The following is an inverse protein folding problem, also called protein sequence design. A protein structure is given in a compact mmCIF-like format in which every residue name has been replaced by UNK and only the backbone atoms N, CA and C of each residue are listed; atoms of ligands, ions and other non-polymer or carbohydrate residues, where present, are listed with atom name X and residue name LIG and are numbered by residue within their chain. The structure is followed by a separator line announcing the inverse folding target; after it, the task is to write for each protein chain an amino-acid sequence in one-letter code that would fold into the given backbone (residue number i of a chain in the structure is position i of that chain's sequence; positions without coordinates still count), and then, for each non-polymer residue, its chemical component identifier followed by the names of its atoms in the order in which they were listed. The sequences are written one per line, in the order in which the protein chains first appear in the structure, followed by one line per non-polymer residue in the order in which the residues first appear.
data_IF_159544579089
#
_entry.id   IF_159544579089
#
_cell.length_a   1.000
_cell.length_b   1.000
_cell.length_c   1.000
_cell.angle_alpha   90.00
_cell.angle_beta   90.00
_cell.angle_gamma   90.00
#
_symmetry.space_group_name_H-M   'P 1'
#
loop_
_entity.id
_entity.type
_entity.pdbx_description
1 polymer ?
#
# COMPACT_ATOMS: atom_id res chain seq x y z
N UNK A 1 0.82 16.04 -3.97
CA UNK A 1 0.69 14.64 -3.54
C UNK A 1 2.03 13.71 -3.19
N UNK A 2 2.24 12.57 -3.32
CA UNK A 2 3.18 12.05 -2.91
C UNK A 2 3.19 11.31 -4.23
N UNK A 3 2.32 10.48 -4.53
CA UNK A 3 2.11 10.46 -6.60
C UNK A 3 2.56 11.30 -7.63
N UNK A 4 2.36 12.69 -7.40
CA UNK A 4 2.76 13.84 -8.44
C UNK A 4 4.48 13.85 -7.70
N UNK A 5 4.89 13.71 -7.29
CA UNK A 5 6.21 13.89 -6.67
C UNK A 5 6.96 12.45 -7.72
N UNK A 6 6.46 11.23 -7.58
CA UNK A 6 7.08 9.91 -7.95
C UNK A 6 7.04 10.43 -9.50
N UNK A 7 6.00 11.04 -10.24
CA UNK A 7 5.72 10.49 -11.03
C UNK A 7 6.39 12.02 -12.09
N UNK A 8 6.72 12.83 -11.53
CA UNK A 8 8.16 14.02 -11.60
C UNK A 8 9.18 13.29 -11.92
N UNK A 9 9.52 12.40 -10.58
CA UNK A 9 10.62 11.73 -10.30
C UNK A 9 11.20 10.90 -11.39
N UNK A 10 10.69 10.05 -11.73
CA UNK A 10 10.30 9.21 -12.72
C UNK A 10 10.97 9.80 -14.49
N UNK A 11 10.58 10.86 -14.68
CA UNK A 11 11.04 11.54 -15.83
C UNK A 11 12.65 11.81 -16.06
N UNK A 12 13.23 11.70 -14.85
CA UNK A 12 14.58 11.36 -14.91
C UNK A 12 15.26 10.44 -15.03
N UNK A 13 14.40 9.14 -15.25
CA UNK A 13 14.95 7.34 -15.88
C UNK A 13 13.69 7.40 -17.00
N UNK A 14 13.95 7.62 -18.40
CA UNK A 14 13.59 7.43 -19.54
C UNK A 14 13.11 6.25 -19.69
N UNK A 15 13.93 5.09 -19.33
CA UNK A 15 13.82 3.60 -19.52
C UNK A 15 13.04 2.82 -18.23
N UNK A 16 12.87 3.44 -17.30
CA UNK A 16 12.06 3.35 -16.31
C UNK A 16 10.96 2.60 -16.74
N UNK A 17 10.56 1.14 -16.40
CA UNK A 17 9.05 0.52 -17.03
C UNK A 17 7.98 0.73 -15.75
N UNK A 18 8.74 0.66 -14.56
CA UNK A 18 7.69 0.16 -13.31
C UNK A 18 8.34 0.67 -12.07
N UNK A 19 7.34 1.48 -10.88
CA UNK A 19 8.54 2.43 -10.35
C UNK A 19 7.66 1.83 -9.07
N UNK A 20 8.38 1.47 -8.27
CA UNK A 20 8.19 1.15 -6.49
C UNK A 20 8.41 2.58 -5.47
N UNK A 21 7.10 2.64 -4.96
CA UNK A 21 7.25 3.93 -3.83
C UNK A 21 7.83 3.23 -2.65
N UNK A 22 8.61 3.42 -2.06
CA UNK A 22 8.84 2.93 -0.59
C UNK A 22 8.79 4.46 0.36
N UNK A 23 8.36 4.31 1.30
CA UNK A 23 8.21 5.76 1.98
C UNK A 23 9.43 5.35 3.11
N UNK A 24 10.34 6.95 3.37
CA UNK A 24 11.56 7.09 3.79
C UNK A 24 11.28 6.76 5.54
N UNK A 25 10.30 6.53 6.14
CA UNK A 25 9.95 6.60 6.86
C UNK A 25 9.59 4.70 7.64
N UNK A 26 10.10 3.76 6.33
CA UNK A 26 9.72 2.77 6.30
C UNK A 26 11.29 2.12 6.59
N UNK A 27 12.27 2.22 7.14
CA UNK A 27 13.49 1.58 7.03
C UNK A 27 13.69 0.28 7.09
N UNK A 28 12.94 -0.74 7.59
CA UNK A 28 13.21 -1.59 7.92
C UNK A 28 12.29 -2.79 6.92
N UNK A 29 11.68 -2.00 5.92
CA UNK A 29 11.23 -2.73 4.43
C UNK A 29 12.35 -4.54 4.06
N UNK A 30 10.60 -5.47 4.30
CA UNK A 30 11.58 -6.65 3.46
C UNK A 30 12.25 -5.99 2.04
N UNK A 31 13.32 -5.89 1.52
CA UNK A 31 13.38 -6.23 0.54
C UNK A 31 13.30 -7.04 -0.88
N UNK A 32 12.63 -8.42 0.00
CA UNK A 32 11.96 -9.39 -1.26
C UNK A 32 10.44 -8.88 -1.37
N UNK A 33 9.56 -7.88 -0.44
CA UNK A 33 8.63 -7.53 -0.60
C UNK A 33 8.55 -6.29 -1.72
N UNK A 34 9.83 -5.93 -1.91
CA UNK A 34 10.11 -5.12 -3.04
C UNK A 34 10.17 -5.98 -4.17
N UNK A 35 10.85 -6.98 -4.57
CA UNK A 35 10.96 -8.07 -5.45
C UNK A 35 9.08 -8.13 -6.01
N UNK A 36 9.10 -8.62 -5.03
CA UNK A 36 7.21 -9.40 -5.16
C UNK A 36 6.10 -7.99 -5.89
N UNK A 37 6.26 -6.90 -5.61
CA UNK A 37 5.51 -5.68 -5.93
C UNK A 37 5.69 -5.79 -7.40
N UNK A 38 6.99 -5.85 -7.51
CA UNK A 38 7.67 -5.23 -9.23
C UNK A 38 7.47 -7.00 -9.71
N UNK A 39 7.36 -7.28 -9.53
CA UNK A 39 6.86 -9.16 -10.10
C UNK A 39 5.44 -9.16 -10.57
N UNK A 40 4.75 -8.73 -9.37
CA UNK A 40 2.91 -8.82 -9.29
C UNK A 40 2.94 -8.11 -10.92
N UNK A 41 3.81 -6.90 -11.19
CA UNK A 41 3.08 -5.66 -11.75
C UNK A 41 3.58 -6.45 -13.76
N UNK A 42 5.09 -6.77 -13.37
CA UNK A 42 5.67 -7.50 -14.64
C UNK A 42 4.60 -8.94 -15.02
N UNK A 43 4.53 -9.37 -14.07
CA UNK A 43 3.74 -11.01 -14.22
C UNK A 43 2.37 -10.91 -15.36
N UNK A 44 1.86 -9.73 -14.77
CA UNK A 44 0.30 -9.22 -15.55
C UNK A 44 0.40 -8.13 -15.74
N UNK A 45 0.66 -7.63 -17.38
CA UNK A 45 0.36 -6.54 -18.04
C UNK A 45 -0.73 -5.85 -18.40
N UNK A 46 -1.62 -6.49 -17.77
CA UNK A 46 -3.43 -5.68 -17.41
C UNK A 46 -3.09 -5.06 -16.03
N UNK A 47 -2.39 -5.93 -15.42
CA UNK A 47 -2.68 -4.86 -13.42
C UNK A 47 -1.18 -3.79 -13.75
N UNK A 48 -2.15 -2.52 -13.22
CA UNK A 48 -2.13 -0.75 -12.86
C UNK A 48 -0.82 -1.10 -12.12
N UNK A 49 -1.20 -1.14 -11.12
CA UNK A 49 -0.77 -0.80 -9.45
C UNK A 49 -0.84 -2.23 -8.49
N UNK A 50 0.09 -2.22 -7.78
CA UNK A 50 0.13 -3.27 -6.64
C UNK A 50 0.60 -2.37 -5.17
N UNK A 51 0.36 -2.85 -4.42
CA UNK A 51 0.39 -2.33 -2.95
C UNK A 51 0.40 -3.40 -2.05
N UNK A 52 0.67 -3.37 -0.53
CA UNK A 52 0.67 -4.19 0.50
C UNK A 52 -0.23 -4.50 1.77
N UNK A 53 -0.59 -5.72 2.41
CA UNK A 53 -1.39 -5.69 3.66
C UNK A 53 -0.76 -6.41 4.49
N UNK A 54 -0.74 -6.80 5.75
CA UNK A 54 -0.69 -7.58 6.42
C UNK A 54 -1.72 -7.91 7.67
N UNK A 55 -2.13 -9.14 8.02
CA UNK A 55 -3.14 -9.23 8.78
C UNK A 55 -2.99 -8.34 10.36
N UNK A 56 -4.62 -8.26 10.63
CA UNK A 56 -4.61 -7.05 12.09
C UNK A 56 -4.99 -8.11 13.10
N UNK A 57 -3.70 -8.42 13.88
CA UNK A 57 -4.23 -9.25 15.19
C UNK A 57 -5.05 -8.38 16.10
N UNK A 58 -4.50 -7.46 16.56
CA UNK A 58 -5.22 -6.56 17.73
C UNK A 58 -6.34 -5.69 17.55
N UNK A 59 -7.74 -5.85 18.70
CA UNK A 59 -8.48 -4.91 18.14
C UNK A 59 -8.40 -4.11 18.30
N UNK A 60 -7.87 -3.11 19.10
CA UNK A 60 -7.32 -1.49 19.13
C UNK A 60 -6.54 -1.13 17.67
N UNK A 61 -6.14 -1.69 16.83
CA UNK A 61 -6.09 -1.68 15.58
C UNK A 61 -6.82 -1.57 14.86
N UNK A 62 -7.94 -2.22 14.55
CA UNK A 62 -8.49 -2.54 13.71
C UNK A 62 -9.86 -1.47 14.11
N UNK A 63 -10.46 -1.18 15.18
CA UNK A 63 -11.29 0.07 15.40
C UNK A 63 -10.35 1.66 15.13
N UNK A 64 -9.01 1.62 15.13
CA UNK A 64 -8.41 2.98 14.62
C UNK A 64 -8.30 3.45 13.19
N UNK A 65 -9.08 4.32 13.04
CA UNK A 65 -9.39 4.99 11.69
C UNK A 65 -7.95 5.54 10.91
N UNK A 66 -7.23 5.88 11.52
CA UNK A 66 -5.83 5.98 11.13
C UNK A 66 -5.29 4.56 10.57
N UNK A 67 -5.75 3.38 10.91
CA UNK A 67 -5.70 1.99 10.57
C UNK A 67 -6.36 1.50 9.13
N UNK A 68 -5.81 1.64 7.93
CA UNK A 68 -6.94 1.76 6.63
C UNK A 68 -6.88 0.10 6.41
N UNK A 69 -7.93 -0.62 6.44
CA UNK A 69 -8.32 -1.43 6.28
C UNK A 69 -8.55 -1.94 4.58
N UNK A 70 -8.18 -2.79 4.47
CA UNK A 70 -9.14 -3.46 2.84
C UNK A 70 -9.18 -4.97 2.71
N UNK A 71 -10.34 -4.84 1.83
CA UNK A 71 -11.10 -6.01 1.49
C UNK A 71 -10.23 -6.75 -0.17
N UNK A 72 -10.24 -8.02 -0.03
CA UNK A 72 -9.76 -8.86 -1.60
C UNK A 72 -10.44 -9.31 -1.85
N UNK A 73 -10.56 -9.31 -3.59
CA UNK A 73 -10.90 -10.31 -4.23
C UNK A 73 -10.79 -11.28 -4.10
N UNK A 74 -11.21 -12.80 -4.58
CA UNK A 74 -10.34 -14.24 -4.79
C UNK A 74 -8.71 -14.44 -5.56
N UNK A 75 -8.61 -13.49 -5.97
CA UNK A 75 -7.71 -13.59 -7.29
C UNK A 75 -6.17 -12.40 -7.01
N UNK A 76 -6.68 -12.03 -5.24
CA UNK A 76 -5.69 -10.91 -4.62
C UNK A 76 -5.85 -9.30 -4.63
N UNK A 77 -6.76 -9.11 -6.18
CA UNK A 77 -6.91 -7.79 -6.14
C UNK A 77 -8.00 -7.18 -5.27
N UNK A 78 -7.53 -5.44 -4.89
CA UNK A 78 -8.54 -4.98 -3.69
C UNK A 78 -9.82 -4.98 -4.01
N UNK A 79 -11.15 -4.96 -3.42
CA UNK A 79 -12.11 -4.34 -3.79
C UNK A 79 -12.28 -3.32 -3.19
N UNK A 80 -12.04 -3.14 -1.99
CA UNK A 80 -11.95 -1.58 -1.45
C UNK A 80 -11.08 -1.55 -0.17
N UNK A 81 -11.05 -0.01 -0.26
CA UNK A 81 -10.23 0.31 0.97
C UNK A 81 -11.11 1.49 1.98
N UNK A 82 -11.02 1.00 3.58
CA UNK A 82 -11.50 1.75 4.41
C UNK A 82 -11.18 2.45 5.47
N UNK A 83 -11.09 3.34 5.73
CA UNK A 83 -10.93 3.85 7.71
C UNK A 83 -11.78 3.57 8.60
N UNK A 84 -13.02 2.61 8.03
CA UNK A 84 -14.06 2.19 8.73
C UNK A 84 -14.00 0.37 8.83
N UNK A 85 -13.88 -0.56 9.89
CA UNK A 85 -13.78 -1.74 10.04
C UNK A 85 -14.96 -2.42 8.85
N UNK A 86 -14.02 -3.20 8.25
CA UNK A 86 -14.40 -3.88 6.68
C UNK A 86 -13.73 -4.90 6.34
N UNK A 87 -14.06 -6.13 6.25
CA UNK A 87 -15.69 -6.16 6.22
C UNK A 87 -16.48 -6.32 7.48
N UNK A 88 -17.81 -5.58 7.65
CA UNK A 88 -18.46 -5.96 8.86
C UNK A 88 -18.89 -7.50 9.04
N UNK A 89 -18.34 -7.63 10.50
CA UNK A 89 -18.57 -9.01 10.88
C UNK A 89 -20.24 -9.55 11.71
N UNK A 90 -20.94 -9.74 10.90
CA UNK A 90 -22.17 -10.58 11.08
C UNK A 90 -22.04 -11.89 11.83
N UNK A 91 -20.89 -12.59 12.07
CA UNK A 91 -20.59 -13.52 12.48
C UNK A 91 -19.30 -13.61 12.72
N UNK A 92 -18.57 -14.96 13.39
CA UNK A 92 -17.38 -14.53 13.33
C UNK A 92 -16.65 -14.85 12.41
N UNK A 93 -15.39 -13.99 12.35
CA UNK A 93 -14.78 -13.46 11.20
C UNK A 93 -13.81 -15.25 10.85
N UNK A 94 -14.00 -15.47 9.78
CA UNK A 94 -13.31 -16.99 8.61
C UNK A 94 -11.80 -16.52 8.68
N UNK A 95 -11.76 -15.20 8.41
CA UNK A 95 -10.38 -14.34 8.59
C UNK A 95 -9.47 -13.21 8.93
N UNK A 96 -8.68 -13.03 9.02
CA UNK A 96 -8.17 -11.78 9.58
C UNK A 96 -8.57 -10.61 9.18
N UNK A 97 -9.18 -9.24 9.83
CA UNK A 97 -8.90 -8.15 8.88
C UNK A 97 -7.77 -7.68 8.45
N UNK A 98 -7.43 -7.38 7.21
CA UNK A 98 -6.23 -6.77 6.33
C UNK A 98 -6.37 -4.92 6.60
N UNK A 99 -4.71 -4.63 7.32
CA UNK A 99 -4.15 -3.79 7.37
C UNK A 99 -3.24 -2.98 5.96
N UNK A 100 -3.74 -2.16 5.54
CA UNK A 100 -3.18 -1.64 4.34
C UNK A 100 -2.11 -0.82 5.34
N UNK A 101 -0.71 -1.34 3.65
CA UNK A 101 0.43 -0.46 4.08
C UNK A 101 0.47 0.32 3.15
N UNK A 102 1.31 1.77 3.06
CA UNK A 102 1.55 2.42 2.38
C UNK A 102 1.87 2.39 1.32
N UNK A 103 2.86 1.33 1.01
CA UNK A 103 4.10 1.32 -0.34
C UNK A 103 3.73 0.58 -1.41
N UNK A 104 3.75 1.01 -2.65
CA UNK A 104 3.13 1.04 -3.63
C UNK A 104 3.96 0.72 -5.00
N UNK A 105 3.53 -0.15 -5.44
CA UNK A 105 4.70 -0.09 -7.21
C UNK A 105 3.31 0.01 -8.17
N UNK A 106 3.81 1.09 -9.21
CA UNK A 106 3.10 0.90 -10.45
C UNK A 106 3.43 0.94 -11.76
N UNK A 107 2.97 0.49 -12.67
CA UNK A 107 3.61 0.86 -13.95
C UNK A 107 3.80 2.23 -14.32
N UNK A 108 4.52 2.69 -14.80
CA UNK A 108 4.95 4.30 -15.26
C UNK A 108 3.90 4.77 -16.39
N UNK A 109 3.31 4.71 -17.03
CA UNK A 109 2.53 4.76 -18.21
C UNK A 109 0.85 5.22 -17.27
N UNK A 110 0.63 4.32 -16.56
CA UNK A 110 -0.29 4.38 -15.09
C UNK A 110 -0.30 5.67 -14.58
N UNK A 111 0.88 5.24 -13.86
CA UNK A 111 1.07 6.67 -12.25
C UNK A 111 0.99 7.92 -13.76
N UNK A 112 2.15 8.28 -14.54
CA UNK A 112 1.72 9.50 -15.37
C UNK A 112 0.72 9.40 -15.76
N UNK A 113 -0.50 8.95 -16.01
CA UNK A 113 -2.07 9.45 -16.56
C UNK A 113 -2.77 9.64 -14.74
N UNK A 114 -2.47 8.70 -13.76
CA UNK A 114 -3.36 8.59 -12.57
C UNK A 114 -3.03 9.88 -11.75
N UNK A 115 -2.48 10.62 -12.02
CA UNK A 115 -1.89 11.82 -10.89
C UNK A 115 -2.23 12.94 -11.64
N UNK A 116 -3.09 13.00 -12.95
CA UNK A 116 -4.12 14.06 -13.55
C UNK A 116 -5.14 13.63 -13.60
N UNK A 117 -5.39 12.70 -13.03
CA UNK A 117 -6.82 12.46 -12.28
C UNK A 117 -7.63 13.54 -11.53
N UNK A 118 -8.80 13.94 -11.59
CA UNK A 118 -9.02 14.86 -10.67
C UNK A 118 -9.72 13.81 -9.44
N UNK A 119 -9.45 14.05 -8.21
CA UNK A 119 -9.45 13.70 -6.98
C UNK A 119 -11.39 13.06 -7.28
N UNK A 120 -11.57 12.04 -6.56
CA UNK A 120 -12.82 11.35 -6.65
C UNK A 120 -13.45 11.27 -5.26
N UNK A 121 -14.95 11.19 -5.35
CA UNK A 121 -15.92 11.40 -4.34
C UNK A 121 -15.41 10.07 -3.30
N UNK A 122 -15.00 9.20 -3.77
CA UNK A 122 -14.59 8.41 -2.49
C UNK A 122 -13.16 8.20 -1.67
N UNK A 123 -12.16 8.59 -2.36
CA UNK A 123 -11.01 9.23 -2.10
C UNK A 123 -11.57 10.60 -1.36
N UNK A 124 -11.79 11.52 -1.53
CA UNK A 124 -12.33 12.58 -0.51
C UNK A 124 -12.91 12.45 0.24
N UNK A 125 -13.81 11.56 0.40
CA UNK A 125 -14.44 10.86 1.78
C UNK A 125 -13.51 10.52 2.67
N UNK A 126 -12.72 9.74 2.28
CA UNK A 126 -11.86 8.72 2.84
C UNK A 126 -10.67 9.38 3.21
N UNK A 127 -10.32 9.95 2.46
CA UNK A 127 -8.75 10.97 2.40
C UNK A 127 -7.73 9.76 1.82
N UNK A 128 -8.18 8.76 1.00
CA UNK A 128 -7.64 7.93 0.28
C UNK A 128 -7.36 7.51 -1.00
N UNK A 129 -6.07 8.39 -1.30
CA UNK A 129 -5.97 8.14 -2.95
C UNK A 129 -5.79 7.20 -3.57
N UNK A 130 -5.88 5.78 -2.87
CA UNK A 130 -5.95 5.07 -3.84
C UNK A 130 -7.30 4.52 -4.09
N UNK A 131 -8.26 4.90 -3.76
CA UNK A 131 -9.73 4.85 -3.93
C UNK A 131 -9.59 5.64 -5.52
N UNK A 132 -9.26 6.60 -6.02
CA UNK A 132 -9.29 7.36 -6.77
C UNK A 132 -8.96 6.30 -8.21
N UNK A 133 -7.61 5.62 -8.10
CA UNK A 133 -7.67 4.48 -8.96
C UNK A 133 -8.65 3.37 -8.98
N UNK A 134 -9.49 2.81 -7.67
CA UNK A 134 -10.11 1.92 -7.90
C UNK A 134 -11.83 2.87 -8.60
N UNK A 135 -12.21 3.95 -8.11
CA UNK A 135 -13.28 4.17 -8.69
C UNK A 135 -13.01 4.35 -10.37
N UNK A 136 -11.70 4.40 -10.56
CA UNK A 136 -11.49 5.15 -12.49
C UNK A 136 -11.32 3.22 -12.92
N UNK A 137 -11.32 2.31 -12.35
CA UNK A 137 -11.51 0.87 -12.64
C UNK A 137 -10.33 0.40 -12.64
N UNK A 138 -9.34 1.21 -12.56
CA UNK A 138 -7.98 0.07 -12.03
C UNK A 138 -7.83 -0.89 -11.63
N UNK A 139 -7.16 -1.91 -11.54
CA UNK A 139 -6.68 -3.11 -10.54
C UNK A 139 -5.91 -3.03 -9.93
N UNK A 140 -6.21 -3.12 -8.54
CA UNK A 140 -4.93 -3.02 -7.46
C UNK A 140 -4.73 -4.35 -6.83
N UNK A 141 -3.69 -4.46 -7.23
CA UNK A 141 -2.94 -6.18 -6.70
C UNK A 141 -2.54 -5.71 -5.50
N UNK A 142 -3.07 -6.77 -3.88
CA UNK A 142 -2.60 -6.59 -2.59
C UNK A 142 -1.36 -7.85 -2.55
N UNK A 143 -0.03 -7.67 -2.16
CA UNK A 143 0.72 -8.41 -1.70
C UNK A 143 0.74 -8.55 -0.26
N UNK A 144 0.19 -9.60 0.26
CA UNK A 144 0.20 -10.00 2.01
C UNK A 144 1.36 -10.27 2.53
N UNK A 145 1.70 -9.73 3.37
CA UNK A 145 3.18 -9.96 4.11
C UNK A 145 2.72 -10.22 5.02
N UNK A 146 3.72 -10.89 6.21
CA UNK A 146 3.47 -11.07 7.72
C UNK A 146 4.08 -10.13 8.85
N UNK A 147 5.21 -9.21 7.78
CA UNK A 147 5.92 -8.15 8.04
C UNK A 147 5.32 -7.34 8.20
N UNK A 148 4.90 -6.63 9.39
CA UNK A 148 5.23 -5.14 9.67
C UNK A 148 6.20 -4.35 10.52
N UNK A 149 6.17 -3.71 9.25
CA UNK A 149 7.86 -2.74 9.48
C UNK A 149 7.34 -1.54 10.43
N UNK A 150 8.19 -1.70 11.11
CA UNK A 150 7.88 -0.63 12.06
C UNK A 150 8.49 0.87 11.71
N UNK A 151 7.19 1.67 11.38
CA UNK A 151 7.33 3.30 10.64
C UNK A 151 8.13 4.27 11.65
N UNK A 152 9.18 5.07 11.62
CA UNK A 152 9.43 6.24 12.13
C UNK A 152 9.42 7.95 11.87
N UNK A 153 7.71 7.94 12.75
CA UNK A 153 7.52 9.22 13.32
C UNK A 153 7.68 9.86 14.06
N UNK A 154 8.51 8.82 15.04
CA UNK A 154 8.83 9.98 16.64
C UNK A 154 10.29 9.43 16.76
N UNK A 155 10.63 9.96 17.92
CA UNK A 155 12.32 9.87 18.04
C UNK A 155 12.28 8.81 18.82
N UNK A 156 11.53 7.80 19.50
CA UNK A 156 11.45 6.64 20.54
C UNK A 156 11.35 5.47 19.17
N UNK A 157 10.94 6.00 18.57
CA UNK A 157 10.60 4.62 17.16
C UNK A 157 12.13 4.42 16.19
N UNK A 158 13.03 6.21 15.81
CA UNK A 158 13.95 5.67 15.68
C UNK A 158 15.08 5.33 16.27
N UNK A 159 15.04 5.27 17.78
CA UNK A 159 15.68 4.33 19.01
C UNK A 159 15.70 3.33 18.92
N UNK A 160 14.27 2.51 18.45
CA UNK A 160 13.72 1.12 18.18
C UNK A 160 14.46 0.91 17.33
N UNK A 161 14.28 1.04 16.34
CA UNK A 161 14.90 0.80 14.65
C UNK A 161 16.53 0.85 14.51
N UNK A 162 16.84 1.84 15.12
CA UNK A 162 18.58 1.87 15.39
C UNK A 162 19.00 0.49 16.16
N UNK A 163 17.97 0.08 17.49
CA UNK A 163 18.87 -1.29 18.16
C UNK A 163 18.65 -2.04 17.53
N UNK A 164 17.36 -2.41 16.45
CA UNK A 164 16.98 -3.30 15.83
C UNK A 164 18.20 -3.83 14.35
N UNK A 165 18.51 -2.41 14.09
CA UNK A 165 19.50 -2.94 12.81
C UNK A 165 20.90 -2.93 13.45
N UNK A 166 21.10 -2.30 14.74
CA UNK A 166 22.75 -2.93 15.43
C UNK A 166 22.81 -4.74 16.01
N UNK A 167 21.58 -5.11 15.97
CA UNK A 167 21.40 -6.20 16.25
C UNK A 167 21.49 -7.33 15.16
N UNK A 168 21.05 -6.80 13.60
CA UNK A 168 21.40 -7.63 12.60
C UNK A 168 22.37 -8.03 11.36
N UNK A 169 23.64 -7.41 12.43
CA UNK A 169 25.26 -7.64 12.38
C UNK A 169 25.67 -7.48 13.22
#
# INVERSE_FOLDING_TARGET
SGSDRLAEAVQAFPSATHVVNIQGDEPLIDPALIDRLADALVSDGALSMATVACPISAQEDLDNPNIVKVVLAGNGDALYFSRSVIPYARHPRVTPPLRHLGIYAYRRDFLENYVRWEPTPLEQTESLEQLRALENGARIRVILTDHVSVGVDTPEQAAQVEQILLNIH
#
